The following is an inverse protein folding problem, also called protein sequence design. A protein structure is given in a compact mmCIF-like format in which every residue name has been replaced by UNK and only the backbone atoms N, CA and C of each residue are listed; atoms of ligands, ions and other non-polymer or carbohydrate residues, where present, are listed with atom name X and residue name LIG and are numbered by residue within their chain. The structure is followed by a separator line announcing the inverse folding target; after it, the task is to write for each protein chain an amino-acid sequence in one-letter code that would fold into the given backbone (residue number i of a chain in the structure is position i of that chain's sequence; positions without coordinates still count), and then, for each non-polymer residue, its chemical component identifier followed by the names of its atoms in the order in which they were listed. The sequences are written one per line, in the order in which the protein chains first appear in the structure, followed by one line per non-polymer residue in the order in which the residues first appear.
data_IF_320169620909
#
_entry.id   IF_320169620909
#
_cell.length_a   1.000
_cell.length_b   1.000
_cell.length_c   1.000
_cell.angle_alpha   90.00
_cell.angle_beta   90.00
_cell.angle_gamma   90.00
#
_symmetry.space_group_name_H-M   'P 1'
#
loop_
_entity.id
_entity.type
_entity.pdbx_description
1 polymer ?
#
# COMPACT_ATOMS: atom_id res chain seq x y z
N UNK A 1 -15.70 -6.49 -10.64
CA UNK A 1 -15.73 -7.57 -11.70
C UNK A 1 -16.21 -7.01 -12.78
N UNK A 2 -15.86 -6.93 -14.00
CA UNK A 2 -15.96 -6.42 -15.16
C UNK A 2 -16.16 -7.59 -16.23
N UNK A 3 -17.32 -8.02 -17.00
CA UNK A 3 -17.74 -8.62 -17.93
C UNK A 3 -16.96 -8.41 -18.89
N UNK A 4 -15.90 -8.97 -19.99
CA UNK A 4 -15.62 -8.50 -21.05
C UNK A 4 -16.63 -8.52 -22.54
N UNK A 5 -17.55 -9.64 -22.43
CA UNK A 5 -18.52 -9.90 -22.98
C UNK A 5 -19.76 -9.13 -22.91
N UNK A 6 -20.44 -8.73 -21.77
CA UNK A 6 -21.68 -8.23 -22.05
C UNK A 6 -20.92 -6.15 -20.96
N UNK A 7 -19.83 -6.31 -21.03
CA UNK A 7 -19.52 -5.13 -20.30
C UNK A 7 -19.99 -4.57 -19.09
N UNK A 8 -20.46 -5.43 -18.30
CA UNK A 8 -21.20 -5.18 -17.37
C UNK A 8 -20.55 -5.30 -15.89
N UNK A 9 -20.99 -4.39 -14.66
CA UNK A 9 -19.75 -4.57 -13.92
C UNK A 9 -20.80 -5.29 -12.02
N UNK A 10 -20.23 -5.63 -11.73
CA UNK A 10 -20.96 -5.86 -10.72
C UNK A 10 -19.43 -6.09 -8.91
N UNK A 11 -20.35 -5.14 -8.06
CA UNK A 11 -19.32 -4.55 -7.03
C UNK A 11 -19.39 -5.78 -5.91
N UNK A 12 -18.39 -6.80 -6.09
CA UNK A 12 -17.99 -7.68 -5.33
C UNK A 12 -17.45 -7.05 -3.78
N UNK A 13 -16.91 -6.28 -3.43
CA UNK A 13 -15.84 -5.96 -2.16
C UNK A 13 -16.28 -4.43 -2.33
N UNK A 14 -17.11 -3.66 -1.48
CA UNK A 14 -16.70 -2.21 -0.95
C UNK A 14 -15.39 -1.75 -0.14
N UNK A 15 -14.77 -0.89 -1.17
CA UNK A 15 -13.58 -0.66 -0.63
C UNK A 15 -12.19 -1.37 -1.10
N UNK A 16 -12.58 -2.62 -0.83
CA UNK A 16 -11.73 -3.06 -1.57
C UNK A 16 -10.54 -2.91 -2.99
N UNK A 17 -9.52 -2.97 -2.70
CA UNK A 17 -8.26 -2.76 -3.70
C UNK A 17 -7.40 -3.63 -4.56
N UNK A 18 -6.95 -3.82 -5.18
CA UNK A 18 -6.10 -4.41 -6.22
C UNK A 18 -6.32 -6.19 -5.50
N UNK A 19 -7.43 -6.18 -6.32
CA UNK A 19 -7.99 -8.11 -6.59
C UNK A 19 -7.63 -8.78 -7.28
N UNK A 20 -7.17 -9.91 -6.89
CA UNK A 20 -6.58 -11.14 -7.74
C UNK A 20 -7.80 -11.96 -7.48
N UNK A 21 -7.76 -12.89 -8.58
CA UNK A 21 -8.03 -14.13 -8.35
C UNK A 21 -7.09 -15.03 -7.93
N UNK A 22 -6.97 -16.33 -6.75
CA UNK A 22 -5.81 -17.34 -6.66
C UNK A 22 -6.29 -18.83 -7.72
N UNK A 23 -5.85 -19.45 -8.54
CA UNK A 23 -6.29 -20.39 -8.65
C UNK A 23 -6.73 -21.54 -7.75
N UNK A 24 -6.48 -21.32 -6.51
CA UNK A 24 -6.94 -22.12 -5.25
C UNK A 24 -8.38 -21.90 -4.92
N UNK A 25 -9.32 -21.24 -5.81
CA UNK A 25 -9.92 -20.85 -5.32
C UNK A 25 -10.65 -19.17 -4.33
N UNK A 26 -10.12 -18.56 -4.41
CA UNK A 26 -9.93 -17.61 -3.34
C UNK A 26 -9.80 -16.04 -4.39
N UNK A 27 -10.58 -15.15 -4.13
CA UNK A 27 -10.41 -13.74 -4.30
C UNK A 27 -9.50 -12.86 -3.17
N UNK A 28 -8.04 -13.04 -3.40
CA UNK A 28 -7.50 -12.01 -2.66
C UNK A 28 -7.64 -10.41 -2.73
N UNK A 29 -7.60 -9.46 -1.81
CA UNK A 29 -7.84 -8.15 -2.63
C UNK A 29 -6.89 -7.14 -0.79
N UNK A 30 -6.85 -6.37 -0.89
CA UNK A 30 -6.27 -5.27 0.01
C UNK A 30 -7.70 -4.33 0.55
N UNK A 31 -7.81 -4.46 1.78
CA UNK A 31 -8.65 -3.55 2.40
C UNK A 31 -8.09 -2.91 3.83
N UNK A 32 -7.91 -1.58 4.06
CA UNK A 32 -7.47 -0.50 4.97
C UNK A 32 -6.43 -1.21 5.35
N UNK A 33 -5.18 -1.65 4.42
CA UNK A 33 -3.72 -1.89 4.46
C UNK A 33 -3.43 -3.47 4.72
N UNK A 34 -4.75 -4.07 4.97
CA UNK A 34 -4.72 -5.72 5.34
C UNK A 34 -5.14 -6.27 4.15
N UNK A 35 -4.17 -7.45 3.77
CA UNK A 35 -4.43 -8.49 2.52
C UNK A 35 -5.55 -9.24 3.35
N UNK A 36 -6.56 -9.30 2.69
CA UNK A 36 -8.05 -10.20 3.05
C UNK A 36 -8.10 -11.23 1.62
N UNK A 37 -8.59 -12.52 2.39
CA UNK A 37 -9.02 -13.36 1.04
C UNK A 37 -10.77 -13.92 1.64
N UNK A 38 -11.05 -14.06 0.44
CA UNK A 38 -12.65 -14.78 0.15
C UNK A 38 -12.60 -15.51 -0.34
N UNK A 39 -13.62 -16.68 -0.38
CA UNK A 39 -13.71 -18.13 -1.52
C UNK A 39 -14.90 -16.85 -2.12
N UNK A 40 -14.56 -17.44 -3.71
CA UNK A 40 -15.05 -17.15 -4.79
C UNK A 40 -15.30 -17.79 -5.82
N UNK A 41 -16.87 -18.06 -6.08
CA UNK A 41 -17.05 -18.97 -7.38
C UNK A 41 -17.07 -18.12 -8.75
N UNK A 42 -16.21 -18.56 -9.29
CA UNK A 42 -15.89 -17.95 -10.71
C UNK A 42 -17.03 -18.64 -11.62
N UNK A 43 -17.73 -19.43 -11.56
CA UNK A 43 -18.62 -19.89 -12.85
C UNK A 43 -20.28 -18.60 -12.06
N UNK A 44 -20.41 -18.35 -11.00
CA UNK A 44 -21.64 -17.48 -10.11
C UNK A 44 -20.84 -16.07 -10.06
N UNK A 45 -20.02 -15.68 -10.18
CA UNK A 45 -19.45 -14.74 -9.86
C UNK A 45 -19.74 -13.89 -8.55
N UNK A 46 -19.15 -14.61 -7.47
CA UNK A 46 -19.89 -14.38 -6.11
C UNK A 46 -19.11 -15.02 -4.91
N UNK A 47 -19.11 -13.87 -3.95
CA UNK A 47 -18.55 -14.56 -2.81
C UNK A 47 -18.82 -15.24 -1.94
N UNK A 48 -18.61 -16.32 -1.43
CA UNK A 48 -19.38 -17.82 -0.70
C UNK A 48 -19.13 -17.62 0.55
N UNK A 49 -18.69 -17.16 1.38
CA UNK A 49 -17.98 -17.07 2.43
C UNK A 49 -17.34 -15.90 2.94
N UNK A 50 -16.91 -15.93 4.28
CA UNK A 50 -16.51 -14.45 5.02
C UNK A 50 -15.10 -14.07 4.54
N UNK A 51 -14.66 -13.47 4.76
CA UNK A 51 -13.19 -12.54 4.25
C UNK A 51 -12.14 -13.43 5.65
N UNK A 52 -10.92 -13.41 5.15
CA UNK A 52 -10.01 -14.77 6.30
C UNK A 52 -8.94 -13.20 5.80
N UNK A 53 -7.80 -13.00 6.98
CA UNK A 53 -7.01 -12.15 6.92
C UNK A 53 -5.67 -12.76 6.97
N UNK A 54 -4.85 -12.28 5.83
CA UNK A 54 -3.87 -13.58 5.95
C UNK A 54 -2.52 -12.34 6.05
N UNK A 55 -2.61 -11.26 6.02
CA UNK A 55 -1.21 -10.20 6.28
C UNK A 55 -2.05 -8.82 6.58
N UNK A 56 -0.90 -8.04 7.35
CA UNK A 56 -1.47 -6.94 7.65
C UNK A 56 -0.45 -5.79 7.74
N UNK A 57 -0.52 -4.16 7.15
CA UNK A 57 0.51 -3.25 6.88
C UNK A 57 1.01 -3.56 5.46
N UNK A 58 0.23 -3.88 4.35
CA UNK A 58 0.75 -4.06 2.75
C UNK A 58 1.08 -2.76 2.99
N UNK A 59 2.40 -2.37 2.29
CA UNK A 59 2.90 -1.60 1.45
C UNK A 59 1.81 -0.90 0.66
N UNK A 60 0.91 -0.22 0.28
CA UNK A 60 0.07 0.25 -1.21
C UNK A 60 0.96 1.12 -1.91
N UNK A 61 0.82 1.76 -3.09
CA UNK A 61 1.30 2.98 -4.00
C UNK A 61 1.11 4.16 -3.09
N UNK A 62 2.01 4.89 -2.74
CA UNK A 62 1.90 6.46 -1.85
C UNK A 62 0.96 7.28 -2.63
N UNK A 63 0.53 7.55 -4.00
CA UNK A 63 0.06 8.13 -4.30
C UNK A 63 -1.30 6.99 -4.65
N UNK A 64 -2.43 7.70 -3.86
CA UNK A 64 -3.85 6.88 -3.96
C UNK A 64 -4.50 6.32 -5.01
N UNK A 65 -4.09 7.02 -6.30
CA UNK A 65 -4.90 6.85 -7.81
C UNK A 65 -4.70 5.49 -7.66
N UNK A 66 -3.68 4.44 -7.68
CA UNK A 66 -3.86 3.00 -8.33
C UNK A 66 -4.03 1.98 -7.46
N UNK A 67 -4.08 2.35 -6.18
CA UNK A 67 -4.55 1.33 -4.96
C UNK A 67 -3.32 -0.04 -5.00
N UNK A 68 -2.70 0.16 -6.15
CA UNK A 68 -2.05 -0.96 -6.03
C UNK A 68 -1.02 -1.42 -5.08
N UNK A 69 -1.14 -2.75 -4.71
CA UNK A 69 -0.41 -3.66 -3.56
C UNK A 69 1.00 -4.12 -3.79
N UNK A 70 1.78 -3.75 -2.82
CA UNK A 70 3.82 -4.13 -2.76
C UNK A 70 3.67 -5.39 -2.90
N UNK A 71 2.66 -6.65 -3.53
CA UNK A 71 2.77 -7.94 -3.14
C UNK A 71 3.15 -9.05 -3.90
N UNK A 72 3.18 -9.92 -4.03
CA UNK A 72 3.04 -11.58 -5.46
C UNK A 72 2.77 -12.77 -4.51
N UNK A 73 2.19 -13.24 -5.32
CA UNK A 73 1.49 -14.72 -5.02
C UNK A 73 2.02 -15.70 -6.00
N UNK A 74 2.83 -16.37 -5.41
CA UNK A 74 3.20 -17.83 -6.44
C UNK A 74 1.80 -18.72 -6.62
N UNK A 75 2.01 -19.71 -7.78
CA UNK A 75 0.66 -20.77 -8.04
C UNK A 75 1.04 -21.55 -6.96
N UNK A 76 2.02 -21.81 -6.04
CA UNK A 76 1.95 -22.90 -5.09
C UNK A 76 1.35 -22.06 -3.72
N UNK A 77 0.90 -20.95 -3.78
CA UNK A 77 0.52 -20.25 -2.58
C UNK A 77 1.30 -19.53 -1.64
N UNK A 78 2.74 -19.03 -1.84
CA UNK A 78 3.49 -18.60 -1.08
C UNK A 78 3.36 -17.19 -1.33
N UNK A 79 3.62 -16.24 -0.53
CA UNK A 79 3.40 -15.02 -0.63
C UNK A 79 4.25 -14.35 -0.20
N UNK A 80 4.47 -13.29 -0.99
CA UNK A 80 5.88 -11.86 -0.87
C UNK A 80 5.14 -10.84 -0.68
N UNK A 81 5.32 -9.83 -0.01
CA UNK A 81 4.78 -8.27 0.43
C UNK A 81 6.04 -7.24 0.90
N UNK A 82 5.67 -6.70 0.57
CA UNK A 82 6.40 -5.10 1.40
C UNK A 82 5.29 -4.57 2.76
N UNK A 83 6.03 -4.90 3.66
CA UNK A 83 5.40 -4.25 4.52
C UNK A 83 5.42 -2.47 4.83
N UNK A 84 4.12 -2.15 4.83
CA UNK A 84 4.03 -0.42 5.31
C UNK A 84 5.41 -0.14 6.24
N UNK A 85 6.11 0.76 5.73
CA UNK A 85 7.07 1.61 6.70
C UNK A 85 6.27 2.73 7.14
N UNK A 86 5.41 3.21 8.08
CA UNK A 86 5.30 4.87 8.56
C UNK A 86 7.18 4.88 8.42
N UNK A 87 7.21 6.52 8.09
CA UNK A 87 7.71 7.06 8.15
C UNK A 87 8.19 7.85 9.56
N UNK A 88 9.63 6.91 10.11
CA UNK A 88 9.84 7.68 11.38
C UNK A 88 9.92 9.13 11.72
N UNK A 89 9.76 9.92 12.89
CA UNK A 89 9.79 11.22 13.15
C UNK A 89 11.00 11.45 12.47
N UNK A 90 11.84 12.49 12.42
CA UNK A 90 13.00 12.86 11.90
C UNK A 90 12.95 14.39 12.14
N UNK A 91 14.41 14.64 12.81
CA UNK A 91 14.83 15.85 13.02
C UNK A 91 15.55 16.76 11.84
N UNK A 92 15.32 17.88 11.87
CA UNK A 92 16.32 18.47 10.92
C UNK A 92 17.47 19.35 11.64
N UNK A 93 18.40 19.27 10.95
CA UNK A 93 19.90 19.64 11.29
C UNK A 93 20.86 20.51 10.39
N UNK A 94 21.32 21.35 10.39
CA UNK A 94 22.37 21.77 9.89
C UNK A 94 23.51 21.70 10.17
N UNK A 95 24.24 20.82 9.05
CA UNK A 95 25.48 20.42 9.61
C UNK A 95 26.69 21.59 8.37
N UNK A 96 27.52 22.15 9.52
CA UNK A 96 28.72 23.00 8.77
C UNK A 96 29.85 22.37 8.09
N UNK A 97 30.89 22.83 7.73
CA UNK A 97 31.41 22.06 7.04
C UNK A 97 32.80 21.85 7.79
N UNK A 98 32.89 21.59 9.22
CA UNK A 98 33.71 21.52 10.14
C UNK A 98 33.21 19.96 10.81
N UNK A 99 31.61 19.82 10.28
CA UNK A 99 30.93 18.99 10.59
C UNK A 99 29.83 18.73 11.97
N UNK A 100 30.00 19.92 12.43
CA UNK A 100 29.06 20.74 13.30
C UNK A 100 27.72 20.68 13.58
N UNK A 101 27.13 20.10 13.64
CA UNK A 101 25.35 19.93 13.91
C UNK A 101 24.57 20.49 14.80
N UNK A 102 23.96 21.88 14.18
CA UNK A 102 22.59 22.88 14.45
C UNK A 102 21.32 22.03 14.42
N UNK A 103 20.57 21.94 15.57
CA UNK A 103 18.90 21.36 15.28
C UNK A 103 18.12 23.02 14.49
N UNK A 104 17.86 22.75 13.58
CA UNK A 104 16.62 23.31 12.97
C UNK A 104 14.92 23.17 13.78
N UNK A 105 15.12 22.07 14.62
CA UNK A 105 13.72 22.10 14.42
C UNK A 105 13.74 21.47 15.55
N UNK A 106 12.85 22.23 17.11
CA UNK A 106 12.75 21.67 18.68
C UNK A 106 12.47 19.84 18.28
N UNK A 107 11.09 19.35 17.64
CA UNK A 107 11.16 18.53 17.99
C UNK A 107 10.77 17.75 16.56
N UNK A 108 10.93 16.13 16.74
CA UNK A 108 10.92 14.92 15.40
C UNK A 108 9.79 14.93 14.87
N UNK A 109 9.75 15.44 13.66
CA UNK A 109 8.34 15.28 12.54
C UNK A 109 8.80 14.56 11.36
N UNK A 110 7.23 14.09 10.78
CA UNK A 110 7.56 13.97 9.31
C UNK A 110 7.58 15.23 8.33
N UNK A 111 8.94 14.86 7.84
CA UNK A 111 9.46 15.99 6.64
C UNK A 111 9.54 15.34 5.55
N UNK A 112 8.60 15.73 4.72
CA UNK A 112 8.73 14.92 3.24
C UNK A 112 10.25 15.53 2.28
N UNK A 113 9.94 15.52 0.95
CA UNK A 113 11.22 15.86 0.45
C UNK A 113 11.80 17.48 0.43
N UNK A 114 12.62 17.40 1.10
CA UNK A 114 13.00 18.72 1.06
C UNK A 114 14.09 19.30 0.07
N UNK A 115 14.55 20.27 -0.38
CA UNK A 115 14.90 21.42 -1.35
C UNK A 115 15.83 22.64 -0.41
N UNK A 116 17.27 22.34 -0.48
CA UNK A 116 18.13 23.79 -0.18
C UNK A 116 18.11 24.57 -1.27
N UNK A 117 17.22 26.08 -1.13
CA UNK A 117 17.42 26.87 -1.87
C UNK A 117 19.14 26.90 -2.44
N UNK A 118 19.18 27.19 -3.66
CA UNK A 118 20.96 27.39 -4.16
C UNK A 118 21.27 28.23 -3.78
N UNK A 119 20.97 29.76 -3.29
CA UNK A 119 21.53 30.56 -2.86
C UNK A 119 21.64 30.85 -1.64
N UNK A 120 21.35 29.51 -0.92
CA UNK A 120 21.96 29.62 0.63
C UNK A 120 20.83 30.19 1.58
N UNK A 121 20.07 30.83 1.14
CA UNK A 121 18.74 31.48 1.07
C UNK A 121 18.10 30.40 2.55
N UNK A 122 18.02 31.07 3.35
CA UNK A 122 16.80 30.40 4.57
C UNK A 122 15.68 31.03 4.03
N UNK A 123 14.84 30.55 3.97
CA UNK A 123 12.98 31.02 4.04
C UNK A 123 12.10 30.65 4.96
#
# INVERSE_FOLDING_TARGET
MHSLETGERKVLIKGGRDARYVPTGQLIYVLDGSLLAVPFDVAKLEVTGGPIRMAEGIKTSESDVTGAAQLSISDTGALVYLPLRVPGLRSLVWVDRDGREEALTTEPRSYGPLSISPDGGRR
#
